data_IF_501515862900
#
_entry.id   IF_501515862900
#
_cell.length_a   1.000
_cell.length_b   1.000
_cell.length_c   1.000
_cell.angle_alpha   90.00
_cell.angle_beta   90.00
_cell.angle_gamma   90.00
#
_symmetry.space_group_name_H-M   'P 1'
#
loop_
_entity.id
_entity.type
_entity.pdbx_description
1 polymer ?
#
# COMPACT_ATOMS: atom_id res chain seq x y z
N UNK A 1 7.10 16.21 17.21
CA UNK A 1 5.88 15.08 17.73
C UNK A 1 7.03 14.20 18.41
N UNK A 2 6.71 13.46 19.20
CA UNK A 2 7.71 13.04 19.99
C UNK A 2 7.18 11.48 19.71
N UNK A 3 7.91 10.52 18.94
CA UNK A 3 7.37 9.33 18.03
C UNK A 3 7.07 8.65 19.82
N UNK A 4 7.73 8.79 20.31
CA UNK A 4 7.95 7.33 21.66
C UNK A 4 6.35 8.09 22.43
N UNK A 5 6.20 9.54 22.45
CA UNK A 5 5.20 9.69 23.40
C UNK A 5 3.58 9.01 22.20
N UNK A 6 3.84 9.43 21.14
CA UNK A 6 2.80 9.04 20.16
C UNK A 6 2.52 7.71 20.00
N UNK A 7 3.56 6.88 20.45
CA UNK A 7 2.98 5.33 20.44
C UNK A 7 2.40 5.18 21.14
N UNK A 8 2.43 5.47 23.01
CA UNK A 8 2.10 4.68 23.95
C UNK A 8 0.34 5.61 24.32
N UNK A 9 0.29 6.51 23.60
CA UNK A 9 -1.28 7.44 23.24
C UNK A 9 -1.64 6.28 22.25
N UNK A 10 -1.66 5.88 21.61
CA UNK A 10 -2.34 5.11 20.41
C UNK A 10 -2.35 3.88 21.11
N UNK A 11 -1.35 3.41 22.04
CA UNK A 11 -1.56 2.02 22.86
C UNK A 11 -2.84 2.15 23.44
N UNK A 12 -2.50 3.14 24.29
CA UNK A 12 -3.61 3.94 25.24
C UNK A 12 -5.19 3.85 24.66
N UNK A 13 -5.52 4.53 23.28
CA UNK A 13 -6.20 4.38 22.71
C UNK A 13 -6.84 3.63 22.38
N UNK A 14 -6.27 2.45 22.03
CA UNK A 14 -6.68 1.14 21.48
C UNK A 14 -6.91 -0.14 22.51
N UNK A 15 -6.73 0.05 23.49
CA UNK A 15 -7.12 -0.88 24.59
C UNK A 15 -7.70 -0.44 25.77
N UNK A 16 -8.81 1.07 25.43
CA UNK A 16 -9.73 1.93 25.55
C UNK A 16 -11.05 1.78 24.83
N UNK A 17 -11.29 0.67 23.41
CA UNK A 17 -11.73 0.41 22.72
C UNK A 17 -12.29 -0.86 23.09
N UNK A 18 -13.95 -1.40 23.05
CA UNK A 18 -14.38 -2.59 23.57
C UNK A 18 -15.15 -2.47 22.04
N UNK A 19 -15.41 -2.35 20.91
CA UNK A 19 -15.84 -2.59 19.97
C UNK A 19 -14.74 -4.22 19.34
N UNK A 20 -15.36 -4.94 19.17
CA UNK A 20 -14.43 -6.04 18.63
C UNK A 20 -13.38 -5.62 16.57
N UNK A 21 -14.62 -5.40 16.24
CA UNK A 21 -15.05 -5.35 14.48
C UNK A 21 -14.00 -4.02 14.25
N UNK A 22 -13.66 -3.37 15.22
CA UNK A 22 -12.59 -2.03 15.08
C UNK A 22 -11.35 -2.34 15.12
N UNK A 23 -11.74 -3.27 16.65
CA UNK A 23 -9.95 -3.40 17.13
C UNK A 23 -9.53 -4.53 15.93
N UNK A 24 -10.47 -5.80 14.88
CA UNK A 24 -9.84 -6.11 13.97
C UNK A 24 -9.26 -5.35 12.75
N UNK A 25 -10.02 -4.64 12.35
CA UNK A 25 -9.72 -3.66 11.41
C UNK A 25 -8.46 -3.24 11.46
N UNK A 26 -8.08 -2.74 12.69
CA UNK A 26 -6.93 -1.90 13.12
C UNK A 26 -5.63 -2.79 13.12
N UNK A 27 -5.81 -4.43 13.58
CA UNK A 27 -4.66 -5.11 13.62
C UNK A 27 -4.49 -5.67 12.47
N UNK A 28 -5.78 -5.89 11.26
CA UNK A 28 -5.54 -5.96 9.46
C UNK A 28 -4.56 -4.85 9.38
N UNK A 29 -5.17 -3.84 9.31
CA UNK A 29 -4.11 -2.42 8.72
C UNK A 29 -2.33 -2.39 9.36
N UNK A 30 -2.45 -2.61 10.67
CA UNK A 30 -1.14 -2.67 11.15
C UNK A 30 -0.43 -3.85 10.66
N UNK A 31 -1.00 -4.67 10.59
CA UNK A 31 -0.19 -6.23 9.63
C UNK A 31 -0.21 -6.25 8.52
N UNK A 32 -1.00 -5.30 7.52
CA UNK A 32 -0.79 -5.54 5.98
C UNK A 32 0.20 -4.07 5.90
N UNK A 33 0.83 -3.27 6.67
CA UNK A 33 1.55 -2.25 7.04
C UNK A 33 3.32 -3.24 6.84
N UNK A 34 3.04 -5.00 7.16
CA UNK A 34 4.07 -5.13 7.40
C UNK A 34 4.07 -6.12 6.07
N UNK A 35 2.95 -6.52 5.23
CA UNK A 35 3.44 -7.05 3.84
C UNK A 35 3.47 -6.34 3.07
N UNK A 36 4.67 -6.59 1.89
CA UNK A 36 5.34 -6.06 1.10
C UNK A 36 4.04 -6.22 -0.23
N UNK A 37 3.44 -4.99 -0.46
CA UNK A 37 2.35 -4.90 -1.89
C UNK A 37 2.40 -5.85 -2.72
N UNK A 38 3.84 -6.42 -3.20
CA UNK A 38 4.10 -7.72 -4.39
C UNK A 38 3.26 -8.73 -3.84
N UNK A 39 3.40 -8.89 -2.40
CA UNK A 39 2.89 -10.37 -2.34
C UNK A 39 1.11 -10.57 -2.15
N UNK A 40 0.20 -8.86 -2.30
CA UNK A 40 -0.38 -8.94 -1.90
C UNK A 40 -1.49 -8.69 -4.06
N UNK A 41 -0.61 -8.61 -4.47
CA UNK A 41 -0.81 -8.94 -6.23
C UNK A 41 -1.20 -10.48 -6.17
N UNK A 42 -2.63 -10.27 -7.68
CA UNK A 42 -2.65 -11.51 -8.10
C UNK A 42 -1.66 -11.95 -9.09
N UNK A 43 -1.79 -13.18 -9.80
CA UNK A 43 -0.65 -13.63 -10.32
C UNK A 43 -1.02 -12.72 -11.73
N UNK A 44 -2.22 -12.54 -12.43
CA UNK A 44 -2.28 -11.59 -13.52
C UNK A 44 -1.90 -10.28 -13.07
N UNK A 45 -1.99 -9.82 -12.17
CA UNK A 45 -1.42 -8.23 -11.98
C UNK A 45 -0.28 -8.26 -11.37
N UNK A 46 0.70 -9.31 -11.35
CA UNK A 46 1.64 -9.46 -11.52
C UNK A 46 2.87 -9.75 -12.58
N UNK A 47 2.29 -10.31 -13.16
CA UNK A 47 2.31 -10.53 -14.78
C UNK A 47 2.34 -9.49 -15.70
N UNK A 48 0.87 -8.85 -15.86
CA UNK A 48 1.47 -7.40 -16.07
C UNK A 48 2.05 -6.62 -16.09
N UNK A 49 2.53 -6.40 -14.46
CA UNK A 49 3.54 -5.57 -14.36
C UNK A 49 5.10 -6.01 -15.07
N UNK A 50 4.87 -7.40 -14.73
CA UNK A 50 6.28 -7.83 -15.15
C UNK A 50 6.49 -7.24 -17.04
N UNK A 51 4.81 -7.70 -17.63
CA UNK A 51 5.24 -7.34 -18.99
C UNK A 51 5.30 -5.43 -19.51
N UNK A 52 4.79 -5.13 -18.36
CA UNK A 52 5.21 -3.34 -18.47
C UNK A 52 6.40 -2.94 -18.45
N UNK A 53 7.33 -3.86 -17.39
CA UNK A 53 8.66 -3.66 -17.05
C UNK A 53 9.74 -4.08 -18.49
N UNK A 54 9.30 -5.62 -19.11
CA UNK A 54 10.02 -5.93 -20.14
C UNK A 54 9.43 -4.82 -21.42
N UNK A 55 8.39 -4.07 -21.80
CA UNK A 55 8.18 -2.83 -22.44
C UNK A 55 9.05 -2.07 -22.40
N UNK A 56 9.51 -1.71 -20.79
CA UNK A 56 10.08 -0.23 -20.76
C UNK A 56 11.29 -0.46 -20.83
N UNK A 57 12.08 -1.51 -20.64
CA UNK A 57 13.39 -1.88 -21.02
C UNK A 57 14.17 -1.88 -22.63
N UNK A 58 12.90 -2.47 -23.31
CA UNK A 58 12.75 -2.13 -24.88
C UNK A 58 12.41 -1.28 -25.40
N UNK A 59 12.45 0.18 -24.23
CA UNK A 59 11.98 1.11 -25.06
C UNK A 59 11.07 1.61 -25.27
N UNK A 60 9.92 0.89 -25.32
CA UNK A 60 8.53 0.82 -25.65
C UNK A 60 7.40 1.70 -24.15
N UNK A 61 8.10 3.05 -24.39
CA UNK A 61 7.89 4.11 -23.14
C UNK A 61 7.47 5.36 -23.76
N UNK A 62 6.56 5.74 -23.24
CA UNK A 62 6.26 7.49 -23.58
C UNK A 62 6.29 7.98 -21.87
N UNK A 63 6.88 10.05 -21.91
CA UNK A 63 6.76 10.07 -20.68
C UNK A 63 5.58 10.72 -20.58
N UNK A 64 5.31 10.34 -18.54
CA UNK A 64 4.10 10.71 -18.49
C UNK A 64 3.47 11.49 -18.45
N UNK A 65 4.02 12.81 -18.31
CA UNK A 65 3.37 14.14 -18.93
C UNK A 65 2.66 14.06 -20.19
N UNK A 66 3.34 13.40 -21.14
CA UNK A 66 2.55 13.48 -22.77
C UNK A 66 1.45 11.73 -22.59
N UNK A 67 1.35 10.82 -22.00
CA UNK A 67 0.47 10.17 -21.06
C UNK A 67 -0.57 10.59 -20.62
N UNK A 68 -0.46 11.85 -19.54
CA UNK A 68 -1.85 12.22 -18.79
C UNK A 68 -2.63 13.48 -19.46
N UNK A 69 -1.87 14.00 -20.37
CA UNK A 69 -2.29 15.03 -22.02
C UNK A 69 -3.21 14.25 -22.85
N UNK A 70 -3.06 12.97 -22.61
CA UNK A 70 -3.64 12.55 -23.52
C UNK A 70 -5.40 11.99 -22.68
N UNK A 71 -5.51 11.33 -21.69
CA UNK A 71 -6.21 10.63 -20.61
C UNK A 71 -7.05 12.23 -20.09
N UNK A 72 -6.48 13.17 -20.01
CA UNK A 72 -7.22 14.69 -19.37
C UNK A 72 -7.98 14.93 -20.61
#
# INVERSE_FOLDING_TARGET
MDIQSTKIELVKTILAIENSDFIQKVADFVNAEKVDFWNELTTSEKDEIKEGINQLDHGKRVSYDSFLKKIS
#
